data_IF_999296059183
#
_entry.id   IF_999296059183
#
_cell.length_a   1.000
_cell.length_b   1.000
_cell.length_c   1.000
_cell.angle_alpha   90.00
_cell.angle_beta   90.00
_cell.angle_gamma   90.00
#
_symmetry.space_group_name_H-M   'P 1'
#
loop_
_entity.id
_entity.type
_entity.pdbx_description
1 polymer ?
#
# COMPACT_ATOMS: atom_id res chain seq x y z
N UNK A 1 41.02 -8.50 6.59
CA UNK A 1 39.95 -8.47 5.42
C UNK A 1 38.89 -7.69 6.28
N UNK A 2 38.55 -6.44 5.90
CA UNK A 2 37.51 -5.44 6.80
C UNK A 2 36.38 -5.84 5.27
N UNK A 3 35.46 -6.73 5.64
CA UNK A 3 33.69 -6.99 5.11
C UNK A 3 33.93 -5.66 4.63
N UNK A 4 33.33 -4.67 3.32
CA UNK A 4 32.91 -4.23 3.21
C UNK A 4 31.29 -3.96 3.06
N UNK A 5 30.41 -3.74 4.36
CA UNK A 5 29.48 -3.60 4.15
C UNK A 5 28.89 -2.79 3.08
N UNK A 6 28.67 -3.48 1.92
CA UNK A 6 27.70 -2.46 0.81
C UNK A 6 26.55 -1.76 1.66
N UNK A 7 26.95 -0.36 2.04
CA UNK A 7 25.78 0.43 2.46
C UNK A 7 24.93 -0.18 0.91
N UNK A 8 23.99 -0.38 1.83
CA UNK A 8 22.41 -0.27 0.74
C UNK A 8 21.71 0.87 0.59
N UNK A 9 22.11 2.04 -0.14
CA UNK A 9 21.52 2.78 -0.46
C UNK A 9 20.17 3.14 -0.49
N UNK A 10 19.59 3.10 0.00
CA UNK A 10 18.01 3.49 0.08
C UNK A 10 18.19 4.66 -0.45
N UNK A 11 17.24 4.99 -1.78
CA UNK A 11 17.71 5.89 -2.87
C UNK A 11 15.49 6.63 -1.95
N UNK A 12 15.41 7.46 -1.55
CA UNK A 12 14.38 8.31 -1.02
C UNK A 12 13.53 8.54 -2.19
N UNK A 13 12.55 7.91 -2.82
CA UNK A 13 11.62 8.35 -3.66
C UNK A 13 12.11 8.32 -5.25
N UNK A 14 11.23 7.09 -5.76
CA UNK A 14 11.16 7.26 -7.21
C UNK A 14 9.83 8.66 -7.76
N UNK A 15 10.18 9.06 -8.53
CA UNK A 15 8.39 9.74 -8.60
C UNK A 15 7.58 8.42 -9.45
N UNK A 16 7.80 7.67 -10.52
CA UNK A 16 6.61 6.83 -10.98
C UNK A 16 7.45 5.15 -10.87
N UNK A 17 5.99 4.67 -11.06
CA UNK A 17 6.86 2.94 -11.76
C UNK A 17 5.46 2.95 -12.56
N UNK A 18 6.30 1.73 -13.35
CA UNK A 18 5.56 1.43 -14.70
C UNK A 18 4.61 0.22 -14.41
N UNK A 19 3.43 -0.14 -14.97
CA UNK A 19 2.96 -1.83 -13.90
C UNK A 19 3.66 -2.60 -14.62
N UNK A 20 4.35 -3.12 -15.38
CA UNK A 20 5.39 -4.60 -15.94
C UNK A 20 6.45 -4.65 -15.25
N UNK A 21 6.95 -3.41 -14.49
CA UNK A 21 8.10 -4.02 -13.45
C UNK A 21 8.02 -4.64 -12.66
N UNK A 22 8.64 -5.65 -12.10
CA UNK A 22 9.11 -6.16 -10.48
C UNK A 22 9.23 -5.29 -9.82
N UNK A 23 8.53 -5.74 -8.55
CA UNK A 23 8.83 -5.13 -6.64
C UNK A 23 9.08 -5.91 -6.36
N UNK A 24 9.64 -5.54 -4.95
CA UNK A 24 10.34 -6.19 -3.75
C UNK A 24 9.18 -6.02 -2.78
N UNK A 25 8.34 -5.24 -2.85
CA UNK A 25 7.58 -5.28 -1.64
C UNK A 25 6.15 -4.00 -2.26
N UNK A 26 4.99 -3.97 -1.81
CA UNK A 26 3.80 -3.34 -1.45
C UNK A 26 3.57 -3.47 -0.02
N UNK A 27 3.18 -1.88 0.24
CA UNK A 27 3.13 -1.86 1.67
C UNK A 27 1.67 -0.65 1.15
N UNK A 28 0.20 -1.13 1.80
CA UNK A 28 -0.74 -0.01 2.27
C UNK A 28 -0.44 0.49 3.92
N UNK A 29 -0.62 1.78 4.28
CA UNK A 29 -0.55 2.13 5.76
C UNK A 29 -1.68 3.74 6.27
N UNK A 30 -1.78 3.75 7.02
CA UNK A 30 -2.35 4.94 7.37
C UNK A 30 -0.95 5.66 8.21
N UNK A 31 -0.91 7.06 7.61
CA UNK A 31 -0.02 7.78 8.35
C UNK A 31 -0.35 9.01 8.68
N UNK A 32 0.30 10.02 8.79
CA UNK A 32 -0.33 11.58 9.37
C UNK A 32 0.11 12.26 8.01
N UNK A 33 -0.92 13.07 7.53
CA UNK A 33 -0.72 13.69 6.18
C UNK A 33 0.45 14.69 6.81
N UNK A 34 1.24 15.38 5.55
CA UNK A 34 1.55 16.55 5.98
C UNK A 34 0.99 17.91 6.46
N UNK A 35 1.28 18.86 7.25
CA UNK A 35 0.82 19.34 7.95
C UNK A 35 -0.41 19.46 9.51
N UNK A 36 -0.09 18.15 9.62
CA UNK A 36 -1.36 17.57 10.70
C UNK A 36 -2.32 17.77 10.50
N UNK A 37 -3.06 17.66 8.71
CA UNK A 37 -4.18 17.88 8.45
C UNK A 37 -5.05 16.62 8.33
N UNK A 38 -5.04 15.47 9.46
CA UNK A 38 -5.41 14.35 9.53
C UNK A 38 -4.78 13.13 9.09
N UNK A 39 -5.39 12.00 8.94
CA UNK A 39 -4.41 10.50 8.70
C UNK A 39 -4.84 9.83 7.12
N UNK A 40 -4.14 10.00 6.05
CA UNK A 40 -4.22 9.73 5.17
C UNK A 40 -3.85 8.38 4.84
N UNK A 41 -3.82 7.03 4.19
CA UNK A 41 -3.92 6.24 3.31
C UNK A 41 -3.00 6.03 2.50
N UNK A 42 -1.22 5.50 2.79
CA UNK A 42 -0.02 5.64 1.45
C UNK A 42 0.24 4.34 1.38
N UNK A 43 -0.44 4.55 -0.43
CA UNK A 43 0.81 3.13 -1.20
C UNK A 43 2.27 3.27 -1.13
N UNK A 44 2.41 2.31 -1.00
CA UNK A 44 4.35 2.04 -0.61
C UNK A 44 4.92 1.02 -1.65
N UNK A 45 5.37 1.20 -2.51
CA UNK A 45 5.91 0.51 -3.21
C UNK A 45 7.60 0.12 -3.51
N UNK A 46 8.42 -0.79 -2.84
CA UNK A 46 9.62 -0.38 -3.50
C UNK A 46 10.00 -1.56 -4.64
N UNK A 47 10.61 -0.73 -5.15
CA UNK A 47 11.54 -0.72 -6.76
C UNK A 47 12.85 -0.80 -6.99
N UNK A 48 13.12 -1.63 -7.76
CA UNK A 48 14.80 -1.79 -8.62
C UNK A 48 14.84 -0.31 -9.07
N UNK A 49 15.80 0.42 -9.21
CA UNK A 49 16.53 1.51 -10.05
C UNK A 49 18.01 1.50 -9.68
N UNK A 50 18.64 1.12 -11.17
CA UNK A 50 19.58 0.91 -11.14
C UNK A 50 20.74 0.28 -10.21
N UNK A 51 20.24 -0.63 -9.58
CA UNK A 51 20.63 -1.89 -8.55
C UNK A 51 20.35 -1.36 -7.16
N UNK A 52 19.45 -0.34 -7.19
CA UNK A 52 18.90 0.12 -5.65
C UNK A 52 17.58 -0.04 -5.31
N UNK A 53 17.45 0.20 -3.87
CA UNK A 53 15.87 -0.44 -3.71
C UNK A 53 15.83 0.94 -3.68
N UNK A 54 14.21 1.82 -4.43
CA UNK A 54 13.80 3.23 -4.65
C UNK A 54 12.03 2.77 -3.92
N UNK A 55 11.92 3.69 -3.45
CA UNK A 55 10.72 3.97 -2.62
C UNK A 55 9.40 4.67 -3.79
N UNK A 56 8.52 3.85 -3.74
CA UNK A 56 7.46 4.74 -4.78
C UNK A 56 6.17 5.50 -3.37
N UNK A 57 5.91 6.18 -3.22
CA UNK A 57 4.61 6.67 -2.82
C UNK A 57 3.79 7.38 -3.09
N UNK A 58 2.47 6.95 -2.90
CA UNK A 58 1.05 7.37 -3.29
C UNK A 58 0.45 8.04 -2.24
N UNK A 59 -0.09 8.85 -1.99
CA UNK A 59 -1.03 9.36 -1.07
C UNK A 59 -2.66 8.85 -1.55
N UNK A 60 -2.81 7.65 -1.35
CA UNK A 60 -4.49 7.91 -1.42
C UNK A 60 -5.45 8.19 -1.22
N UNK A 61 -5.18 9.84 -0.40
CA UNK A 61 -6.50 10.56 0.70
C UNK A 61 -6.71 9.48 1.62
N UNK A 62 -7.96 10.20 2.47
CA UNK A 62 -8.13 10.39 3.82
C UNK A 62 -8.84 8.54 4.37
N UNK A 63 -7.81 8.62 5.39
CA UNK A 63 -7.71 6.63 5.80
C UNK A 63 -9.15 6.56 6.38
N UNK A 64 -9.70 7.66 6.49
CA UNK A 64 -11.42 7.53 7.15
C UNK A 64 -12.46 6.73 5.78
N UNK A 65 -11.45 7.09 4.66
CA UNK A 65 -13.08 5.85 3.76
C UNK A 65 -12.47 5.09 3.36
N UNK A 66 -11.17 4.07 3.85
CA UNK A 66 -10.94 2.95 4.27
C UNK A 66 -11.15 2.05 5.28
N UNK A 67 -12.30 1.49 5.19
CA UNK A 67 -13.01 1.17 6.38
C UNK A 67 -12.63 -0.52 6.66
N UNK A 68 -11.83 -0.95 5.77
CA UNK A 68 -11.37 -2.94 5.99
C UNK A 68 -10.15 -2.57 6.66
N UNK A 69 -9.17 -3.62 6.51
CA UNK A 69 -7.82 -3.42 6.96
C UNK A 69 -7.03 -1.92 6.74
N UNK A 70 -6.49 -2.03 7.58
CA UNK A 70 -5.91 -0.20 7.93
C UNK A 70 -4.30 -0.34 7.41
N UNK A 71 -3.73 -1.43 7.57
CA UNK A 71 -2.43 -1.75 7.21
C UNK A 71 -2.13 -3.28 6.94
N UNK A 72 -1.38 -3.41 5.73
CA UNK A 72 -0.77 -4.92 4.99
C UNK A 72 0.21 -4.76 4.40
N UNK A 73 1.33 -5.36 3.73
CA UNK A 73 2.12 -5.98 3.66
C UNK A 73 2.16 -7.02 2.75
N UNK A 74 2.50 -6.67 1.30
CA UNK A 74 2.49 -7.61 0.21
C UNK A 74 4.46 -7.84 -0.08
N UNK A 75 4.78 -9.15 0.58
CA UNK A 75 6.04 -9.13 0.12
C UNK A 75 6.11 -9.63 -1.08
N UNK A 76 6.50 -9.31 -2.29
CA UNK A 76 6.90 -9.74 -3.27
C UNK A 76 8.12 -10.63 -3.89
N UNK A 77 9.41 -9.93 -3.49
CA UNK A 77 10.59 -10.52 -3.60
C UNK A 77 10.79 -10.30 -5.08
N UNK A 78 10.65 -9.73 -6.04
CA UNK A 78 10.81 -9.89 -7.07
C UNK A 78 9.80 -10.81 -7.82
N UNK A 79 9.00 -11.48 -7.30
CA UNK A 79 8.12 -12.36 -8.13
C UNK A 79 6.69 -11.40 -8.67
N UNK A 80 6.04 -10.57 -8.64
CA UNK A 80 5.23 -9.65 -8.94
C UNK A 80 5.72 -8.77 -9.11
N UNK A 81 4.95 -8.31 -10.92
CA UNK A 81 4.80 -7.04 -11.29
C UNK A 81 3.80 -5.91 -10.13
N UNK A 82 4.44 -4.97 -9.96
CA UNK A 82 3.31 -3.40 -10.17
C UNK A 82 2.25 -4.05 -10.30
N UNK A 83 1.46 -4.07 -11.37
CA UNK A 83 0.13 -4.30 -11.63
C UNK A 83 -0.62 -5.01 -10.77
N UNK A 84 0.37 -6.39 -10.75
CA UNK A 84 -0.36 -7.81 -10.06
C UNK A 84 -0.16 -7.25 -8.30
N UNK A 85 0.66 -6.85 -7.39
CA UNK A 85 0.57 -6.32 -6.23
C UNK A 85 -0.19 -5.27 -6.35
N UNK A 86 -0.69 -4.73 -7.33
CA UNK A 86 -1.55 -3.16 -7.10
C UNK A 86 -3.28 -4.29 -7.48
N UNK A 87 -3.42 -5.06 -7.85
CA UNK A 87 -4.60 -6.40 -7.89
C UNK A 87 -4.32 -6.73 -6.67
N UNK A 88 -3.59 -7.46 -6.26
CA UNK A 88 -3.87 -8.21 -4.79
C UNK A 88 -4.02 -7.19 -3.48
N UNK A 89 -3.37 -5.75 -3.94
CA UNK A 89 -4.21 -4.83 -2.81
C UNK A 89 -5.34 -4.06 -2.55
N UNK A 90 -6.07 -4.81 -4.24
CA UNK A 90 -7.23 -4.23 -4.24
C UNK A 90 -8.12 -5.52 -3.47
N UNK A 91 -7.98 -6.68 -4.28
CA UNK A 91 -8.15 -7.84 -3.12
C UNK A 91 -8.16 -7.84 -1.83
N UNK A 92 -7.07 -7.50 -1.13
CA UNK A 92 -6.65 -7.40 0.14
C UNK A 92 -8.01 -6.47 0.89
N UNK A 93 -8.10 -5.17 0.28
CA UNK A 93 -9.23 -4.49 0.74
C UNK A 93 -10.31 -4.71 0.72
N UNK A 94 -10.72 -5.47 -0.33
CA UNK A 94 -12.49 -5.84 -0.60
C UNK A 94 -12.84 -7.22 0.35
N UNK A 95 -11.76 -8.36 0.43
CA UNK A 95 -12.00 -9.09 1.23
C UNK A 95 -11.56 -9.43 2.53
N UNK A 96 -11.17 -8.54 3.25
CA UNK A 96 -10.96 -8.30 4.57
C UNK A 96 -11.81 -7.42 5.32
N UNK A 97 -12.76 -7.22 4.53
CA UNK A 97 -13.71 -6.25 5.60
C UNK A 97 -15.55 -6.56 4.92
N UNK A 98 -15.95 -6.86 5.41
CA UNK A 98 -17.86 -6.85 5.51
C UNK A 98 -18.58 -6.08 6.19
N UNK A 99 -19.10 -5.54 5.75
CA UNK A 99 -19.97 -4.46 6.65
C UNK A 99 -21.81 -4.83 6.28
N UNK A 100 -21.36 -5.48 7.68
CA UNK A 100 -22.50 -6.37 8.19
C UNK A 100 -24.08 -5.52 8.51
N UNK A 101 -23.82 -4.10 8.56
CA UNK A 101 -24.91 -3.05 8.70
C UNK A 101 -25.08 -3.13 7.03
N UNK A 102 -24.31 -2.70 5.82
CA UNK A 102 -23.84 -2.26 4.55
C UNK A 102 -25.30 -3.70 4.21
N UNK A 103 -24.37 -4.88 4.62
CA UNK A 103 -25.26 -6.50 3.94
C UNK A 103 -26.04 -6.58 4.17
N UNK A 104 -26.51 -6.25 5.75
CA UNK A 104 -28.08 -6.74 5.99
C UNK A 104 -29.18 -5.41 5.23
N UNK A 105 -28.61 -3.98 4.96
CA UNK A 105 -29.53 -3.46 4.64
C UNK A 105 -29.94 -2.41 5.96
N UNK A 106 -29.44 -2.45 6.86
CA UNK A 106 -29.96 -1.86 8.35
C UNK A 106 -30.10 -0.59 8.76
N UNK A 107 -30.11 0.30 7.95
CA UNK A 107 -30.36 1.72 7.90
C UNK A 107 -31.26 1.59 7.12
N UNK A 108 -32.39 0.83 6.11
CA UNK A 108 -33.63 0.95 5.33
C UNK A 108 -34.58 0.04 6.43
N UNK A 109 -33.87 -0.63 7.01
CA UNK A 109 -34.75 -1.47 8.28
C UNK A 109 -35.97 -0.50 8.86
N UNK A 110 -37.47 -0.57 9.10
CA UNK A 110 -38.08 -0.08 9.86
C UNK A 110 -39.21 -1.23 10.30
N UNK A 111 -38.77 -1.42 11.73
CA UNK A 111 -39.41 -2.52 12.61
C UNK A 111 -40.57 -1.84 12.56
N UNK A 112 -41.68 -3.26 12.00
CA UNK A 112 -42.84 -3.25 11.82
C UNK A 112 -43.84 -2.68 13.37
#
# INVERSE_FOLDING_TARGET
MVGNSGLNKMIVATLSVVPNEKAYSLQEIHLQSPGSRGFHRYRILIVNRDGNLAEYREDMGLASKYKGIKQFNVPSLWEHSVAELLNIADTLRDETFIDIKEWLKLETYKPA
#
